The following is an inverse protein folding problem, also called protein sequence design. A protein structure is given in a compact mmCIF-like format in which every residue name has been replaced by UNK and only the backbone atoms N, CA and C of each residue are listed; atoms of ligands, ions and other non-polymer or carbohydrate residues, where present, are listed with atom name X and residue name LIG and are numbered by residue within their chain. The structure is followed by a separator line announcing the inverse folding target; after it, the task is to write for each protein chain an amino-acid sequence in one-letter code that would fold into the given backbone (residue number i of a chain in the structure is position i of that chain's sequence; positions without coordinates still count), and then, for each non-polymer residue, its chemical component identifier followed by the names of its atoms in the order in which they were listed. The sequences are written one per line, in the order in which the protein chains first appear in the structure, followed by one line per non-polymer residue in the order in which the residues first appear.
data_IF_891692696460
#
_entry.id   IF_891692696460
#
_cell.length_a   1.000
_cell.length_b   1.000
_cell.length_c   1.000
_cell.angle_alpha   90.00
_cell.angle_beta   90.00
_cell.angle_gamma   90.00
#
_symmetry.space_group_name_H-M   'P 1'
#
loop_
_entity.id
_entity.type
_entity.pdbx_description
1 polymer ?
#
# COMPACT_ATOMS: atom_id res chain seq x y z
N UNK A 1 12.98 -55.35 -2.07
CA UNK A 1 11.67 -55.58 -2.84
C UNK A 1 10.61 -55.67 -2.42
N UNK A 2 10.50 -54.53 -3.10
CA UNK A 2 8.90 -54.01 -3.66
C UNK A 2 8.23 -55.39 -4.32
N UNK A 3 6.87 -55.50 -4.72
CA UNK A 3 5.76 -54.08 -4.60
C UNK A 3 4.39 -55.00 -4.23
N UNK A 4 3.30 -54.58 -4.34
CA UNK A 4 2.65 -53.35 -5.20
C UNK A 4 0.82 -53.42 -4.57
N UNK A 5 0.38 -52.07 -5.07
CA UNK A 5 -0.98 -51.69 -4.29
C UNK A 5 -2.07 -52.47 -4.99
N UNK A 6 -3.12 -52.33 -4.61
CA UNK A 6 -4.47 -52.14 -5.29
C UNK A 6 -5.82 -51.88 -4.21
N UNK A 7 -6.12 -50.92 -4.18
CA UNK A 7 -7.49 -50.22 -4.73
C UNK A 7 -8.71 -51.31 -4.60
N UNK A 8 -9.85 -50.13 -3.32
CA UNK A 8 -11.32 -50.07 -4.43
C UNK A 8 -11.93 -49.82 -2.77
N UNK A 9 -13.09 -48.73 -2.88
CA UNK A 9 -13.76 -48.12 -4.22
C UNK A 9 -14.68 -47.03 -3.33
N UNK A 10 -15.08 -45.82 -3.86
CA UNK A 10 -15.79 -44.96 -3.53
C UNK A 10 -17.01 -44.89 -2.71
N UNK A 11 -17.15 -43.78 -2.12
CA UNK A 11 -18.57 -43.01 -2.53
C UNK A 11 -18.79 -41.51 -2.49
N UNK A 12 -19.07 -41.05 -3.41
CA UNK A 12 -19.85 -39.76 -3.95
C UNK A 12 -20.07 -38.97 -2.91
N UNK A 13 -19.92 -37.79 -2.86
CA UNK A 13 -21.01 -36.46 -3.36
C UNK A 13 -19.86 -34.79 -3.48
N UNK A 14 -20.65 -34.06 -4.28
CA UNK A 14 -20.36 -33.00 -4.67
C UNK A 14 -19.89 -31.37 -3.72
N UNK A 15 -18.74 -30.69 -4.09
CA UNK A 15 -18.58 -29.23 -3.76
C UNK A 15 -18.23 -28.30 -5.06
N UNK A 16 -19.22 -27.70 -5.81
CA UNK A 16 -18.88 -27.17 -7.02
C UNK A 16 -17.54 -26.39 -7.15
N UNK A 17 -16.61 -26.43 -7.70
CA UNK A 17 -15.08 -26.13 -8.12
C UNK A 17 -15.91 -24.83 -9.19
N UNK A 18 -15.58 -23.08 -9.01
CA UNK A 18 -15.67 -22.51 -9.32
C UNK A 18 -14.03 -22.86 -10.52
N UNK A 19 -14.55 -22.73 -11.67
CA UNK A 19 -12.89 -23.08 -12.50
C UNK A 19 -12.45 -21.52 -12.65
N UNK A 20 -10.74 -21.74 -12.22
CA UNK A 20 -10.21 -20.82 -12.51
C UNK A 20 -9.41 -20.88 -13.91
N UNK A 21 -9.30 -20.60 -14.96
CA UNK A 21 -9.27 -20.22 -16.61
C UNK A 21 -7.79 -19.30 -16.05
N UNK A 22 -6.70 -20.71 -16.39
CA UNK A 22 -5.06 -20.32 -16.38
C UNK A 22 -4.83 -19.10 -17.70
N UNK A 23 -3.95 -18.17 -17.53
CA UNK A 23 -3.05 -17.66 -18.52
C UNK A 23 -2.00 -17.32 -18.14
N UNK A 24 -1.01 -18.18 -18.60
CA UNK A 24 0.42 -17.79 -19.06
C UNK A 24 1.06 -17.25 -20.00
N UNK A 25 1.72 -15.73 -20.07
CA UNK A 25 2.13 -15.00 -20.72
C UNK A 25 3.10 -14.28 -19.89
N UNK A 26 4.55 -14.08 -20.52
CA UNK A 26 5.43 -14.11 -20.25
C UNK A 26 6.42 -11.95 -19.58
N UNK A 27 7.47 -12.41 -19.28
CA UNK A 27 8.18 -11.62 -19.03
C UNK A 27 8.29 -10.26 -18.02
N UNK A 28 9.37 -9.95 -17.56
CA UNK A 28 9.58 -9.10 -16.24
C UNK A 28 10.15 -7.39 -17.14
N UNK A 29 9.70 -6.50 -16.59
CA UNK A 29 10.37 -5.87 -17.31
C UNK A 29 10.47 -4.40 -15.98
N UNK A 30 11.90 -4.23 -15.13
CA UNK A 30 12.05 -2.83 -14.42
C UNK A 30 11.72 -1.93 -15.49
N UNK A 31 11.65 -0.80 -15.08
CA UNK A 31 11.50 0.43 -15.69
C UNK A 31 11.65 1.82 -14.60
N UNK A 32 12.63 2.18 -14.38
CA UNK A 32 13.46 3.64 -14.14
C UNK A 32 12.59 4.24 -14.85
N UNK A 33 11.54 5.74 -14.66
CA UNK A 33 11.10 6.80 -15.35
C UNK A 33 11.32 7.68 -14.76
N UNK A 34 12.63 8.33 -15.35
CA UNK A 34 12.93 9.75 -14.79
C UNK A 34 12.04 10.59 -16.01
N UNK A 35 11.17 11.84 -15.50
CA UNK A 35 10.77 12.57 -16.17
C UNK A 35 10.22 13.80 -16.44
N UNK A 36 11.21 14.33 -16.61
CA UNK A 36 11.44 16.16 -16.39
C UNK A 36 10.20 16.39 -17.91
N UNK A 37 9.30 17.60 -17.49
CA UNK A 37 8.33 17.71 -17.97
C UNK A 37 8.17 19.45 -18.33
N UNK A 38 9.10 20.12 -18.73
CA UNK A 38 8.77 21.66 -18.73
C UNK A 38 8.28 21.90 -19.78
N UNK A 39 6.75 22.29 -19.70
CA UNK A 39 5.89 22.81 -20.40
C UNK A 39 5.47 24.29 -20.69
N UNK A 40 5.90 24.78 -22.04
CA UNK A 40 5.83 26.03 -22.36
C UNK A 40 4.82 26.77 -22.52
N UNK A 41 4.40 28.30 -21.38
CA UNK A 41 3.44 28.89 -21.09
C UNK A 41 3.21 29.48 -22.82
N UNK A 42 1.71 29.62 -22.87
CA UNK A 42 1.29 29.96 -24.52
C UNK A 42 0.34 31.13 -23.74
N UNK A 43 0.89 32.41 -24.68
CA UNK A 43 0.52 33.89 -24.41
C UNK A 43 -0.90 34.34 -25.39
N UNK A 44 -1.77 35.37 -24.69
CA UNK A 44 -3.13 35.71 -25.26
C UNK A 44 -3.00 36.50 -26.48
N UNK A 45 -3.59 36.68 -27.20
CA UNK A 45 -4.06 38.07 -27.85
C UNK A 45 -4.78 37.53 -29.23
N UNK A 46 -6.09 37.98 -29.17
CA UNK A 46 -7.11 38.64 -30.33
C UNK A 46 -7.80 39.98 -30.24
N UNK A 47 -7.37 40.97 -30.50
CA UNK A 47 -8.07 41.99 -30.64
C UNK A 47 -8.91 42.25 -31.75
N UNK A 48 -10.38 41.61 -31.73
CA UNK A 48 -10.71 42.47 -33.06
C UNK A 48 -11.30 43.60 -32.54
N UNK A 49 -10.83 44.68 -33.68
CA UNK A 49 -11.88 45.55 -34.01
C UNK A 49 -13.33 45.51 -34.88
N UNK A 50 -14.54 46.07 -34.12
CA UNK A 50 -15.20 46.18 -35.20
C UNK A 50 -16.09 46.96 -34.84
N UNK A 51 -16.30 48.34 -35.59
CA UNK A 51 -17.81 49.08 -35.94
C UNK A 51 -18.64 49.12 -35.06
N UNK A 52 -19.51 49.75 -35.04
CA UNK A 52 -21.03 49.98 -34.49
C UNK A 52 -21.73 50.60 -36.48
N UNK A 53 -23.17 49.52 -36.34
CA UNK A 53 -23.93 50.46 -37.64
C UNK A 53 -25.07 50.66 -36.95
N UNK A 54 -25.59 51.49 -36.73
CA UNK A 54 -26.73 52.02 -36.06
C UNK A 54 -28.06 51.85 -36.98
N UNK A 55 -29.05 51.31 -36.06
CA UNK A 55 -30.65 51.23 -36.79
C UNK A 55 -31.55 50.04 -36.95
N UNK A 56 -32.93 49.67 -36.53
CA UNK A 56 -33.87 49.03 -36.78
C UNK A 56 -33.82 47.83 -35.90
N UNK A 57 -35.02 47.90 -34.90
CA UNK A 57 -35.79 46.79 -33.98
C UNK A 57 -36.35 46.01 -35.07
N UNK A 58 -35.50 45.19 -36.10
CA UNK A 58 -36.17 44.12 -36.57
C UNK A 58 -35.77 42.81 -35.65
N UNK A 59 -37.34 42.27 -35.18
CA UNK A 59 -37.15 41.16 -34.61
C UNK A 59 -36.89 39.79 -35.70
N UNK A 60 -35.75 40.00 -35.77
CA UNK A 60 -35.18 38.36 -36.73
C UNK A 60 -35.86 37.49 -36.00
N UNK A 61 -35.96 36.54 -35.81
CA UNK A 61 -35.74 35.09 -35.48
C UNK A 61 -34.56 34.92 -35.22
N UNK A 62 -34.32 34.38 -33.87
CA UNK A 62 -32.80 33.67 -34.00
C UNK A 62 -32.96 32.07 -34.67
N UNK A 63 -32.15 32.31 -36.00
CA UNK A 63 -32.29 30.95 -36.27
C UNK A 63 -31.84 29.95 -35.63
N UNK A 64 -32.48 28.70 -35.47
CA UNK A 64 -32.78 27.23 -34.62
C UNK A 64 -31.73 26.52 -35.32
N UNK A 65 -31.22 26.92 -36.47
CA UNK A 65 -30.05 26.36 -37.20
C UNK A 65 -28.65 26.33 -36.66
N UNK A 66 -28.35 27.18 -35.64
CA UNK A 66 -26.68 27.34 -35.31
C UNK A 66 -27.00 27.56 -33.53
N UNK A 67 -27.47 26.88 -32.97
CA UNK A 67 -27.26 26.27 -31.67
C UNK A 67 -26.50 25.05 -31.61
N UNK A 68 -25.47 25.06 -31.48
CA UNK A 68 -24.42 23.68 -31.34
C UNK A 68 -24.62 23.65 -29.96
N UNK A 69 -25.62 22.38 -29.56
CA UNK A 69 -25.84 22.20 -28.19
C UNK A 69 -25.20 22.06 -27.83
N UNK A 70 -24.11 22.96 -26.77
CA UNK A 70 -23.36 22.59 -26.10
C UNK A 70 -23.46 21.51 -24.73
N UNK A 71 -22.70 20.36 -25.08
CA UNK A 71 -22.82 18.95 -24.01
C UNK A 71 -22.36 19.84 -23.03
N UNK A 72 -23.37 20.18 -22.20
CA UNK A 72 -22.77 19.86 -20.58
C UNK A 72 -22.41 18.91 -20.26
N UNK A 73 -20.96 18.90 -19.79
CA UNK A 73 -19.87 18.08 -19.39
C UNK A 73 -20.49 18.35 -17.92
N UNK A 74 -20.56 17.07 -17.50
CA UNK A 74 -21.03 16.80 -15.88
C UNK A 74 -19.39 16.25 -15.01
N UNK A 75 -19.15 16.84 -14.02
CA UNK A 75 -17.53 17.12 -13.31
C UNK A 75 -18.34 16.63 -12.25
N UNK A 76 -17.20 15.28 -11.85
CA UNK A 76 -17.63 14.83 -9.95
C UNK A 76 -16.54 15.90 -9.67
N UNK A 77 -16.99 16.56 -8.13
CA UNK A 77 -16.17 17.21 -7.60
C UNK A 77 -15.97 16.49 -5.79
N UNK A 78 -14.73 15.83 -5.80
CA UNK A 78 -14.64 15.57 -4.39
C UNK A 78 -14.14 16.37 -3.17
N UNK A 79 -14.87 16.87 -2.10
CA UNK A 79 -15.04 17.95 -1.39
C UNK A 79 -14.09 17.74 -0.08
N UNK A 80 -14.63 16.48 0.67
CA UNK A 80 -14.31 15.85 2.09
C UNK A 80 -13.35 15.05 2.04
N UNK A 81 -12.47 14.45 3.41
CA UNK A 81 -12.25 13.34 3.91
C UNK A 81 -12.84 12.93 4.77
N UNK A 82 -13.38 11.26 5.00
CA UNK A 82 -14.05 11.26 6.50
C UNK A 82 -13.24 9.57 6.74
N UNK A 83 -12.62 10.17 8.11
CA UNK A 83 -11.46 9.44 8.78
C UNK A 83 -12.04 8.47 9.82
N UNK A 84 -12.20 7.33 10.20
CA UNK A 84 -13.34 6.62 11.18
C UNK A 84 -11.77 5.92 11.94
N UNK A 85 -11.67 6.11 13.48
CA UNK A 85 -10.74 5.54 14.21
C UNK A 85 -11.48 4.06 14.84
N UNK A 86 -10.94 3.12 15.12
CA UNK A 86 -11.55 2.49 15.23
C UNK A 86 -10.63 1.27 16.39
N UNK A 87 -10.98 0.88 17.58
CA UNK A 87 -9.87 0.00 18.38
C UNK A 87 -9.42 -1.41 18.20
N UNK A 88 -8.28 -1.35 18.65
CA UNK A 88 -7.57 -2.84 17.79
C UNK A 88 -8.66 -3.67 18.66
N UNK A 89 -8.93 -5.36 18.32
CA UNK A 89 -9.84 -6.35 18.93
C UNK A 89 -8.58 -7.39 18.67
N UNK A 90 -7.79 -8.03 19.59
CA UNK A 90 -7.15 -9.13 19.71
C UNK A 90 -8.21 -10.40 19.25
N UNK A 91 -8.20 -11.39 19.01
CA UNK A 91 -8.72 -12.55 19.00
C UNK A 91 -8.08 -14.09 19.07
N UNK A 92 -8.36 -14.78 19.28
CA UNK A 92 -7.85 -16.26 19.48
C UNK A 92 -8.98 -16.81 18.88
N UNK A 93 -9.82 -16.32 18.47
CA UNK A 93 -11.32 -17.44 17.47
C UNK A 93 -11.25 -17.58 16.37
N UNK A 94 -9.89 -16.91 15.27
CA UNK A 94 -9.62 -17.29 13.77
C UNK A 94 -7.89 -17.69 13.95
N UNK A 95 -7.48 -19.43 13.75
CA UNK A 95 -5.97 -19.10 13.93
C UNK A 95 -5.83 -19.20 12.40
N UNK A 96 -4.91 -18.30 11.67
CA UNK A 96 -4.41 -18.15 10.39
C UNK A 96 -3.73 -19.71 10.27
N UNK A 97 -3.73 -20.20 8.83
CA UNK A 97 -3.01 -21.22 8.89
C UNK A 97 -1.87 -21.29 8.93
N UNK A 98 -1.06 -20.24 9.03
CA UNK A 98 0.53 -20.44 9.81
C UNK A 98 0.49 -19.95 11.01
N UNK A 99 -0.98 -19.82 12.03
CA UNK A 99 -1.01 -19.70 13.49
C UNK A 99 -0.71 -17.76 13.65
N UNK A 100 -1.06 -17.52 14.43
CA UNK A 100 -0.87 -16.12 14.73
C UNK A 100 -2.51 -15.64 15.28
N UNK A 101 -2.17 -14.53 16.33
CA UNK A 101 -3.79 -14.26 16.64
C UNK A 101 -4.57 -13.48 15.92
N UNK A 102 -5.77 -13.35 15.84
CA UNK A 102 -6.46 -12.75 14.71
C UNK A 102 -6.67 -11.32 15.35
N UNK A 103 -5.54 -10.41 13.99
CA UNK A 103 -6.19 -9.13 14.39
C UNK A 103 -7.15 -8.39 13.46
N UNK A 104 -8.62 -8.11 14.79
CA UNK A 104 -9.50 -7.07 14.21
C UNK A 104 -9.72 -5.91 14.89
N UNK A 105 -10.75 -5.30 14.11
CA UNK A 105 -11.33 -4.13 14.46
C UNK A 105 -12.69 -3.87 15.78
N UNK A 106 -12.76 -3.11 16.28
CA UNK A 106 -14.10 -2.57 17.06
C UNK A 106 -15.09 -2.70 15.90
N UNK A 107 -16.81 -2.97 16.66
CA UNK A 107 -18.14 -2.98 16.01
C UNK A 107 -17.83 -1.30 15.41
N UNK A 108 -17.64 -0.91 16.86
CA UNK A 108 -17.93 0.78 16.72
C UNK A 108 -16.22 1.53 16.39
N UNK A 109 -16.81 2.64 15.69
CA UNK A 109 -15.74 3.82 16.06
C UNK A 109 -15.71 4.48 17.73
N UNK A 110 -14.50 4.72 17.68
CA UNK A 110 -14.25 5.46 18.91
C UNK A 110 -13.97 7.00 18.43
N UNK A 111 -13.63 7.35 17.38
CA UNK A 111 -13.76 8.83 16.83
C UNK A 111 -14.01 9.10 15.56
N UNK A 112 -14.28 10.24 14.82
CA UNK A 112 -14.44 10.60 13.97
C UNK A 112 -13.43 11.27 13.56
N UNK A 113 -12.73 12.52 12.12
CA UNK A 113 -12.57 13.25 11.41
C UNK A 113 -12.58 13.34 10.41
N UNK A 114 -13.26 14.78 9.82
CA UNK A 114 -13.20 14.77 8.38
C UNK A 114 -11.99 16.33 8.39
N UNK A 115 -11.89 16.13 7.25
CA UNK A 115 -10.38 17.00 6.52
C UNK A 115 -11.18 17.48 5.21
N UNK A 116 -10.56 18.85 4.61
CA UNK A 116 -10.76 18.94 3.26
C UNK A 116 -9.29 18.21 2.39
N UNK A 117 -9.94 18.29 1.34
CA UNK A 117 -8.66 17.12 0.47
C UNK A 117 -7.12 17.81 0.92
N UNK A 118 -6.96 19.04 0.83
CA UNK A 118 -5.80 19.78 1.24
C UNK A 118 -5.14 19.31 2.31
N UNK A 119 -5.99 19.85 3.15
CA UNK A 119 -5.63 19.63 5.02
C UNK A 119 -5.16 17.54 4.90
N UNK A 120 -6.20 16.97 4.13
CA UNK A 120 -5.55 15.31 4.87
C UNK A 120 -4.10 14.81 3.75
N UNK A 121 -4.02 15.95 2.67
CA UNK A 121 -2.59 15.58 2.39
C UNK A 121 -1.84 15.78 2.66
N UNK A 122 -2.22 17.23 3.79
CA UNK A 122 -0.63 17.45 4.63
C UNK A 122 -0.47 16.61 6.06
N UNK A 123 -1.99 16.42 6.64
CA UNK A 123 -2.15 15.12 7.39
C UNK A 123 -1.32 13.77 6.77
N UNK A 124 -1.09 13.24 5.61
CA UNK A 124 -1.25 12.22 5.48
C UNK A 124 0.71 12.45 5.66
N UNK A 125 1.49 13.45 4.93
CA UNK A 125 2.82 14.06 4.60
C UNK A 125 3.39 13.46 6.17
N UNK A 126 2.68 14.51 7.00
CA UNK A 126 2.94 14.28 8.74
C UNK A 126 3.52 13.24 8.98
N UNK A 127 1.96 12.13 9.02
CA UNK A 127 2.09 10.95 9.72
C UNK A 127 3.51 9.92 8.72
N UNK A 128 3.71 10.41 7.69
CA UNK A 128 4.48 9.35 7.13
C UNK A 128 6.12 10.20 7.42
N UNK A 129 5.88 11.57 7.35
CA UNK A 129 7.52 11.70 8.15
C UNK A 129 7.70 11.22 9.59
N UNK A 130 6.53 11.14 10.34
CA UNK A 130 6.56 11.13 11.68
C UNK A 130 7.41 8.94 11.68
N UNK A 131 6.46 8.48 10.60
CA UNK A 131 6.52 6.82 10.85
C UNK A 131 8.07 6.82 10.25
N UNK A 132 8.62 7.57 9.43
CA UNK A 132 10.36 7.31 9.09
C UNK A 132 11.09 7.72 10.18
N UNK A 133 10.54 8.75 10.95
CA UNK A 133 11.34 9.22 12.34
C UNK A 133 11.43 7.87 13.58
N UNK A 134 10.08 7.47 13.38
CA UNK A 134 10.46 6.26 14.31
C UNK A 134 10.88 5.04 14.07
N UNK A 135 11.21 4.54 12.33
CA UNK A 135 11.70 3.41 11.87
C UNK A 135 13.31 3.91 12.28
N UNK A 136 13.48 4.87 12.04
CA UNK A 136 15.04 5.49 12.43
C UNK A 136 15.58 4.72 13.60
N UNK A 137 14.61 5.97 14.57
CA UNK A 137 14.75 5.54 16.02
C UNK A 137 14.97 4.22 16.50
N UNK A 138 13.89 3.06 16.04
CA UNK A 138 14.08 1.90 16.63
C UNK A 138 15.15 1.24 15.89
N UNK A 139 15.50 0.99 14.75
CA UNK A 139 16.52 0.72 14.27
C UNK A 139 17.75 1.19 14.77
N UNK A 140 18.25 2.61 14.85
CA UNK A 140 18.93 2.75 15.74
C UNK A 140 18.99 1.65 17.53
N UNK A 141 17.75 2.05 18.04
CA UNK A 141 17.88 0.88 19.46
C UNK A 141 17.79 -0.43 18.93
N UNK A 142 17.44 -1.20 17.92
CA UNK A 142 18.05 -2.11 17.71
C UNK A 142 19.35 -2.66 17.61
N UNK A 143 19.84 -2.13 16.71
CA UNK A 143 21.84 -1.99 17.08
C UNK A 143 22.27 -1.85 17.93
N UNK A 144 21.80 -1.07 18.94
CA UNK A 144 22.04 -1.13 20.47
C UNK A 144 21.70 -2.33 21.27
N UNK A 145 20.75 -2.98 21.45
CA UNK A 145 20.11 -3.81 21.95
C UNK A 145 20.49 -4.74 21.42
N UNK A 146 21.44 -5.06 19.82
CA UNK A 146 21.82 -6.14 19.77
C UNK A 146 23.18 -6.47 20.27
N UNK A 147 23.81 -4.83 20.10
CA UNK A 147 24.96 -4.99 20.65
C UNK A 147 25.61 -5.20 22.39
N UNK A 148 23.96 -4.75 22.84
CA UNK A 148 24.58 -5.35 24.16
C UNK A 148 24.16 -6.58 24.42
N UNK A 149 23.40 -7.77 23.61
CA UNK A 149 23.28 -9.05 23.75
C UNK A 149 24.47 -9.39 23.39
N UNK A 150 25.23 -9.25 22.31
CA UNK A 150 26.50 -9.56 21.86
C UNK A 150 27.72 -9.18 23.16
N UNK A 151 27.53 -8.36 23.53
CA UNK A 151 28.48 -7.86 24.71
C UNK A 151 28.25 -9.16 26.31
N UNK A 152 27.01 -8.83 26.71
CA UNK A 152 26.37 -9.95 27.03
C UNK A 152 26.87 -11.88 27.00
N UNK A 153 26.36 -11.95 25.84
CA UNK A 153 27.37 -13.36 25.31
C UNK A 153 28.65 -13.75 25.12
N UNK A 154 29.09 -12.77 24.90
CA UNK A 154 30.81 -12.25 24.60
C UNK A 154 31.65 -13.04 26.14
N UNK A 155 31.44 -12.97 26.98
CA UNK A 155 31.94 -13.77 28.60
C UNK A 155 31.53 -15.16 28.74
N UNK A 156 29.97 -15.55 27.71
CA UNK A 156 30.05 -16.60 27.99
C UNK A 156 30.68 -17.44 26.98
N UNK A 157 30.74 -17.33 25.89
CA UNK A 157 31.12 -17.83 24.74
C UNK A 157 32.97 -18.25 25.36
N UNK A 158 33.29 -16.80 25.61
CA UNK A 158 34.63 -17.19 26.16
C UNK A 158 35.34 -18.31 27.45
N UNK A 159 34.17 -18.26 28.44
CA UNK A 159 34.02 -19.22 29.10
C UNK A 159 33.65 -20.70 28.84
N UNK A 160 33.12 -20.93 27.99
CA UNK A 160 32.79 -21.94 27.39
C UNK A 160 33.78 -22.57 25.89
N UNK A 161 34.54 -21.50 25.56
CA UNK A 161 35.53 -21.89 25.00
C UNK A 161 37.20 -22.24 25.90
N UNK A 162 37.00 -21.77 26.90
CA UNK A 162 38.41 -22.16 28.39
C UNK A 162 37.47 -23.66 28.68
N UNK A 163 36.14 -23.92 28.86
CA UNK A 163 36.25 -24.93 29.47
C UNK A 163 35.97 -26.27 28.34
N UNK A 164 35.76 -25.95 27.34
CA UNK A 164 36.50 -26.85 26.13
C UNK A 164 37.80 -27.39 26.08
N UNK A 165 38.82 -26.30 25.95
CA UNK A 165 39.79 -26.79 26.12
C UNK A 165 40.17 -27.54 27.32
N UNK A 166 39.93 -26.94 28.45
CA UNK A 166 40.42 -27.62 29.58
C UNK A 166 39.60 -29.26 29.48
N UNK A 167 38.37 -29.43 29.13
CA UNK A 167 37.66 -30.93 28.65
C UNK A 167 38.76 -31.51 27.56
N UNK A 168 39.57 -30.54 26.74
CA UNK A 168 40.64 -31.53 25.88
C UNK A 168 42.15 -31.60 26.17
N UNK A 169 42.04 -32.12 27.47
CA UNK A 169 43.26 -32.35 27.84
C UNK A 169 44.02 -33.33 26.76
N UNK A 170 45.68 -33.55 27.36
CA UNK A 170 46.12 -34.01 26.20
C UNK A 170 45.61 -35.82 25.63
N UNK A 171 45.49 -36.36 25.04
CA UNK A 171 45.46 -38.09 24.83
C UNK A 171 47.02 -38.15 25.06
N UNK A 172 47.22 -39.31 25.76
CA UNK A 172 49.01 -39.57 26.23
C UNK A 172 48.70 -40.73 25.16
N UNK A 173 49.15 -40.40 23.91
CA UNK A 173 49.63 -41.39 23.14
C UNK A 173 50.59 -42.10 23.65
N UNK A 174 50.52 -43.41 24.11
CA UNK A 174 51.20 -44.61 24.66
C UNK A 174 52.12 -45.15 23.50
#
# INVERSE_FOLDING_TARGET
MLPGACDSIAAMSGILKRKFEEVDGSSPCSSVRESDDDISSSESADSGDSVNPSTSNHFTPSSILKREKRKRTKNVHFNCVTVYYFTRRQGFTSVPSQGGSTLGMSTRHNSVRQYTLGEFAMEQERLHREMLREHLREEKLNSLKLKVKLINFEPCLMYFHEQSQSCMGPVCIF
#
